data_IF_386642598428
#
_entry.id   IF_386642598428
#
_cell.length_a   1.000
_cell.length_b   1.000
_cell.length_c   1.000
_cell.angle_alpha   90.00
_cell.angle_beta   90.00
_cell.angle_gamma   90.00
#
_symmetry.space_group_name_H-M   'P 1'
#
loop_
_entity.id
_entity.type
_entity.pdbx_description
1 polymer ?
#
# COMPACT_ATOMS: atom_id res chain seq x y z
N UNK A 1 -2.44 -15.77 -12.03
CA UNK A 1 -3.31 -16.63 -11.46
C UNK A 1 -5.02 -15.93 -11.69
N UNK A 2 -5.13 -14.52 -11.67
CA UNK A 2 -5.69 -13.83 -12.26
C UNK A 2 -6.84 -14.50 -13.16
N UNK A 3 -5.89 -14.35 -14.85
CA UNK A 3 -6.39 -14.54 -15.72
C UNK A 3 -6.97 -15.98 -16.18
N UNK A 4 -5.91 -17.27 -15.17
CA UNK A 4 -6.66 -18.67 -15.98
C UNK A 4 -8.07 -19.08 -15.37
N UNK A 5 -8.14 -18.35 -14.06
CA UNK A 5 -10.22 -18.49 -13.49
C UNK A 5 -10.81 -18.25 -14.45
N UNK A 6 -10.73 -17.23 -15.06
CA UNK A 6 -11.84 -16.42 -16.02
C UNK A 6 -12.37 -17.32 -17.13
N UNK A 7 -11.08 -18.15 -17.62
CA UNK A 7 -11.51 -18.89 -19.13
C UNK A 7 -12.54 -19.78 -19.01
N UNK A 8 -12.43 -20.60 -17.21
CA UNK A 8 -13.21 -21.81 -17.32
C UNK A 8 -14.74 -21.44 -17.19
N UNK A 9 -15.23 -20.32 -16.41
CA UNK A 9 -16.40 -20.03 -16.15
C UNK A 9 -17.58 -19.90 -17.36
N UNK A 10 -18.68 -20.41 -17.02
CA UNK A 10 -19.75 -19.94 -18.40
C UNK A 10 -20.56 -18.92 -17.66
N UNK A 11 -20.92 -18.13 -19.01
CA UNK A 11 -21.42 -17.01 -19.40
C UNK A 11 -22.85 -17.32 -19.38
N UNK A 12 -23.37 -17.86 -18.40
CA UNK A 12 -24.73 -18.53 -17.57
C UNK A 12 -25.51 -17.88 -16.52
N UNK A 13 -26.70 -17.92 -16.45
CA UNK A 13 -27.55 -17.36 -15.49
C UNK A 13 -27.62 -18.71 -14.18
N UNK A 14 -26.93 -19.38 -14.14
CA UNK A 14 -27.18 -21.08 -13.46
C UNK A 14 -26.53 -20.61 -11.93
N UNK A 15 -25.60 -20.15 -11.72
CA UNK A 15 -25.21 -19.77 -10.75
C UNK A 15 -25.89 -18.97 -9.88
N UNK A 16 -26.64 -17.73 -10.18
CA UNK A 16 -27.44 -16.87 -9.78
C UNK A 16 -28.53 -17.69 -9.72
N UNK A 17 -29.53 -18.24 -10.28
CA UNK A 17 -30.22 -18.83 -10.03
C UNK A 17 -30.33 -20.18 -8.92
N UNK A 18 -29.17 -20.79 -8.92
CA UNK A 18 -28.64 -21.16 -7.40
C UNK A 18 -28.63 -20.56 -6.11
N UNK A 19 -27.94 -19.45 -6.37
CA UNK A 19 -28.47 -18.15 -5.11
C UNK A 19 -29.61 -17.67 -4.85
N UNK A 20 -30.30 -17.62 -6.19
CA UNK A 20 -31.48 -17.09 -5.57
C UNK A 20 -32.77 -18.09 -5.24
N UNK A 21 -32.32 -19.24 -5.63
CA UNK A 21 -33.39 -20.47 -5.03
C UNK A 21 -33.51 -20.43 -3.86
N UNK A 22 -31.98 -19.94 -3.44
CA UNK A 22 -31.65 -20.27 -1.47
C UNK A 22 -32.35 -19.22 -0.84
N UNK A 23 -31.88 -17.83 -1.67
CA UNK A 23 -32.05 -16.29 -1.11
C UNK A 23 -33.69 -15.80 -1.21
N UNK A 24 -34.41 -16.49 -1.97
CA UNK A 24 -35.92 -16.15 -2.18
C UNK A 24 -36.64 -15.87 -0.83
N UNK A 25 -36.20 -16.29 0.19
CA UNK A 25 -37.22 -15.48 1.84
C UNK A 25 -36.09 -14.10 1.99
N UNK A 26 -34.73 -14.27 1.92
CA UNK A 26 -33.94 -13.49 2.58
C UNK A 26 -34.53 -11.94 2.04
N UNK A 27 -34.65 -10.87 3.25
CA UNK A 27 -34.81 -9.60 2.77
C UNK A 27 -34.42 -8.51 3.25
N UNK A 28 -33.72 -7.99 2.33
CA UNK A 28 -32.50 -6.79 2.29
C UNK A 28 -32.80 -5.36 2.89
N UNK A 29 -32.91 -5.01 4.34
CA UNK A 29 -33.51 -4.05 4.92
C UNK A 29 -32.62 -3.87 5.70
N UNK A 30 -33.06 -2.28 7.08
CA UNK A 30 -32.03 -2.35 8.06
C UNK A 30 -32.21 -3.23 9.19
N UNK A 31 -32.77 -4.03 9.60
CA UNK A 31 -33.02 -5.26 10.35
C UNK A 31 -31.55 -5.97 10.07
N UNK A 32 -31.34 -6.62 8.76
CA UNK A 32 -30.88 -7.38 8.41
C UNK A 32 -29.19 -6.61 8.53
N UNK A 33 -29.32 -5.55 8.03
CA UNK A 33 -27.75 -4.33 7.81
C UNK A 33 -27.46 -4.20 9.43
N UNK A 34 -28.07 -4.29 10.24
CA UNK A 34 -27.99 -4.56 11.80
C UNK A 34 -27.26 -5.55 11.93
N UNK A 35 -28.25 -6.30 12.02
CA UNK A 35 -27.38 -8.28 12.13
C UNK A 35 -25.82 -8.39 11.43
N UNK A 36 -25.61 -7.84 10.21
CA UNK A 36 -24.46 -7.91 9.49
C UNK A 36 -23.31 -6.66 10.26
N UNK A 37 -23.27 -6.00 10.29
CA UNK A 37 -22.89 -5.44 11.31
C UNK A 37 -22.18 -5.54 12.32
N UNK A 38 -23.42 -6.64 13.42
CA UNK A 38 -22.81 -6.83 14.42
C UNK A 38 -22.22 -8.15 14.39
N UNK A 39 -22.21 -8.86 13.78
CA UNK A 39 -21.30 -10.22 12.77
C UNK A 39 -20.46 -9.70 12.85
N UNK A 40 -19.79 -9.13 11.54
CA UNK A 40 -18.41 -8.59 11.56
C UNK A 40 -17.87 -7.79 12.62
N UNK A 41 -18.50 -6.81 13.59
CA UNK A 41 -18.11 -5.84 14.80
C UNK A 41 -17.58 -7.05 15.63
N UNK A 42 -18.23 -8.37 15.82
CA UNK A 42 -18.22 -9.09 17.25
C UNK A 42 -17.03 -9.70 16.45
N UNK A 43 -16.48 -9.98 15.33
CA UNK A 43 -15.43 -11.01 15.13
C UNK A 43 -14.02 -9.54 14.91
N UNK A 44 -14.25 -8.84 14.86
CA UNK A 44 -13.47 -8.04 14.72
C UNK A 44 -12.63 -7.29 15.84
N UNK A 45 -13.65 -7.20 16.76
CA UNK A 45 -13.37 -6.68 18.10
C UNK A 45 -12.87 -8.08 19.29
N UNK A 46 -12.74 -9.03 18.70
CA UNK A 46 -12.25 -10.01 19.27
C UNK A 46 -10.74 -9.85 19.53
N UNK A 47 -10.16 -10.11 20.70
CA UNK A 47 -9.05 -10.06 21.53
C UNK A 47 -7.65 -10.76 20.17
N UNK A 48 -6.64 -10.24 19.80
CA UNK A 48 -5.83 -10.65 18.37
C UNK A 48 -6.11 -9.49 17.22
N UNK A 49 -7.51 -9.48 17.40
CA UNK A 49 -7.77 -8.92 16.02
C UNK A 49 -8.20 -7.45 16.43
N UNK A 50 -8.68 -6.96 17.29
CA UNK A 50 -8.51 -5.64 17.23
C UNK A 50 -7.30 -5.08 17.47
N UNK A 51 -6.28 -5.47 18.03
CA UNK A 51 -5.21 -4.90 18.36
C UNK A 51 -4.73 -4.88 16.57
N UNK A 52 -4.77 -5.92 16.21
CA UNK A 52 -3.85 -6.29 14.97
C UNK A 52 -4.89 -4.90 13.65
N UNK A 53 -5.83 -4.76 14.11
CA UNK A 53 -6.54 -3.67 13.26
C UNK A 53 -5.99 -2.23 13.68
N UNK A 54 -5.80 -2.29 15.12
CA UNK A 54 -5.32 -0.91 15.58
C UNK A 54 -4.24 -0.87 15.14
N UNK A 55 -3.18 -1.76 14.91
CA UNK A 55 -1.94 -1.73 14.52
C UNK A 55 -1.39 -1.42 12.84
N UNK A 56 0.00 -0.84 13.03
CA UNK A 56 0.34 -0.78 11.81
C UNK A 56 1.38 -1.80 11.24
N UNK A 57 1.89 -2.49 12.27
CA UNK A 57 3.20 -3.83 11.92
C UNK A 57 2.76 -5.35 11.38
N UNK A 58 3.65 -5.51 10.89
CA UNK A 58 3.33 -6.50 10.17
C UNK A 58 3.77 -7.95 11.03
N UNK A 59 2.73 -8.77 11.14
CA UNK A 59 3.12 -9.96 12.04
C UNK A 59 3.13 -10.12 13.58
N UNK A 60 3.28 -8.86 14.13
CA UNK A 60 3.26 -9.22 15.67
C UNK A 60 2.15 -9.45 16.26
N UNK A 61 0.90 -8.97 15.49
CA UNK A 61 -0.57 -9.48 16.64
C UNK A 61 -1.06 -10.59 15.74
N UNK A 62 -1.50 -11.45 16.72
CA UNK A 62 -2.54 -12.61 15.26
C UNK A 62 -3.65 -12.41 15.07
N UNK A 63 -4.04 -12.61 14.06
CA UNK A 63 -5.26 -12.82 13.61
C UNK A 63 -6.13 -14.22 13.35
N UNK A 64 -6.92 -14.24 13.72
CA UNK A 64 -8.10 -15.24 13.51
C UNK A 64 -9.59 -14.86 12.98
N UNK A 65 -9.69 -15.68 12.30
CA UNK A 65 -11.06 -16.04 11.25
C UNK A 65 -11.47 -17.30 11.62
N UNK A 66 -12.42 -17.67 12.48
CA UNK A 66 -12.49 -19.42 12.52
C UNK A 66 -13.99 -20.22 11.51
N UNK A 67 -13.72 -20.94 11.80
CA UNK A 67 -14.87 -22.30 10.92
C UNK A 67 -16.57 -21.51 12.07
N UNK A 68 -16.59 -21.30 13.09
CA UNK A 68 -17.72 -20.53 13.50
C UNK A 68 -18.15 -19.38 13.37
N UNK A 69 -16.85 -18.60 12.93
CA UNK A 69 -17.37 -16.95 12.17
C UNK A 69 -18.43 -17.56 10.94
N UNK A 70 -17.92 -18.85 10.42
CA UNK A 70 -18.38 -19.03 9.21
C UNK A 70 -19.96 -19.87 9.22
N UNK A 71 -19.49 -20.38 10.12
CA UNK A 71 -21.07 -20.98 10.14
C UNK A 71 -22.47 -19.69 11.26
N UNK A 72 -21.68 -19.24 11.61
CA UNK A 72 -22.68 -17.69 12.44
C UNK A 72 -23.06 -16.88 11.32
N UNK A 73 -23.00 -16.70 10.36
CA UNK A 73 -23.21 -15.96 9.50
C UNK A 73 -24.39 -16.79 8.29
N UNK A 74 -24.18 -18.21 8.09
CA UNK A 74 -25.26 -18.73 7.75
C UNK A 74 -26.64 -19.38 8.23
N UNK A 75 -25.55 -19.64 10.22
CA UNK A 75 -26.97 -20.12 10.87
C UNK A 75 -27.75 -19.39 11.56
N UNK A 76 -27.27 -17.75 11.94
CA UNK A 76 -27.88 -17.05 12.79
C UNK A 76 -27.91 -15.41 12.25
N UNK A 77 -27.32 -15.28 11.30
CA UNK A 77 -27.09 -13.78 10.36
C UNK A 77 -28.49 -14.00 9.78
N UNK A 78 -28.31 -15.00 8.39
CA UNK A 78 -28.74 -15.65 7.23
C UNK A 78 -29.77 -16.06 6.80
N UNK A 79 -29.13 -17.47 7.94
CA UNK A 79 -30.50 -18.27 8.25
C UNK A 79 -30.71 -19.31 6.41
N UNK A 80 -29.57 -19.62 6.28
CA UNK A 80 -29.69 -20.16 5.05
C UNK A 80 -28.44 -21.15 5.38
N UNK A 81 -28.74 -22.78 4.80
CA UNK A 81 -28.39 -24.08 4.94
C UNK A 81 -26.75 -23.65 3.49
N UNK A 82 -25.57 -23.80 4.08
CA UNK A 82 -24.32 -23.59 3.45
C UNK A 82 -24.37 -24.91 2.76
N UNK A 83 -24.59 -25.90 3.24
CA UNK A 83 -24.19 -27.86 2.69
C UNK A 83 -24.92 -27.72 1.65
N UNK A 84 -26.61 -27.26 1.42
CA UNK A 84 -27.33 -27.32 0.26
C UNK A 84 -27.18 -26.30 -0.54
N UNK A 85 -26.58 -24.95 -0.07
CA UNK A 85 -26.04 -23.77 -1.23
C UNK A 85 -24.69 -24.27 -1.72
N UNK A 86 -23.66 -24.76 -1.18
CA UNK A 86 -22.68 -25.50 -1.73
C UNK A 86 -23.06 -26.68 -3.07
N UNK A 87 -23.95 -27.75 -2.78
CA UNK A 87 -24.68 -28.64 -3.45
C UNK A 87 -24.98 -28.17 -5.12
N UNK A 88 -26.06 -27.05 -4.87
CA UNK A 88 -26.59 -26.43 -5.83
C UNK A 88 -25.35 -25.51 -6.86
N UNK A 89 -24.35 -24.64 -5.93
CA UNK A 89 -23.29 -24.38 -6.79
C UNK A 89 -22.62 -25.54 -7.59
N UNK A 90 -22.72 -26.51 -6.80
CA UNK A 90 -21.82 -27.53 -7.43
C UNK A 90 -22.26 -27.95 -8.99
N UNK A 91 -23.73 -28.10 -9.09
CA UNK A 91 -24.65 -28.47 -9.98
C UNK A 91 -25.03 -27.65 -11.26
N UNK A 92 -24.85 -26.31 -10.56
CA UNK A 92 -24.56 -25.17 -11.81
C UNK A 92 -23.84 -25.69 -12.60
N UNK A 93 -22.76 -26.19 -12.53
CA UNK A 93 -21.44 -26.25 -13.57
C UNK A 93 -20.97 -24.96 -14.37
N UNK A 94 -21.42 -23.80 -13.49
CA UNK A 94 -21.19 -22.73 -13.78
C UNK A 94 -19.84 -22.54 -13.22
N UNK A 95 -18.82 -22.44 -12.47
CA UNK A 95 -17.41 -21.92 -12.11
C UNK A 95 -17.00 -23.57 -11.81
N UNK A 96 -15.92 -23.65 -11.55
CA UNK A 96 -14.80 -24.69 -10.81
C UNK A 96 -14.86 -24.43 -9.18
N UNK A 97 -15.56 -25.33 -8.56
CA UNK A 97 -15.59 -25.24 -7.42
C UNK A 97 -14.43 -25.89 -6.23
N UNK A 98 -13.33 -27.13 -6.98
CA UNK A 98 -12.27 -26.99 -6.25
C UNK A 98 -11.13 -25.92 -6.07
N UNK A 99 -11.74 -25.30 -6.67
CA UNK A 99 -10.52 -23.82 -6.54
C UNK A 99 -10.96 -23.10 -4.98
N UNK A 100 -9.91 -23.59 -4.02
CA UNK A 100 -10.10 -22.74 -2.89
C UNK A 100 -10.78 -21.24 -2.21
N UNK A 101 -10.74 -20.77 -2.67
CA UNK A 101 -10.51 -19.11 -2.62
C UNK A 101 -11.79 -18.46 -3.66
N UNK A 102 -11.63 -18.56 -4.98
CA UNK A 102 -12.86 -18.55 -6.01
C UNK A 102 -14.16 -19.39 -5.90
N UNK A 103 -14.32 -20.48 -5.73
CA UNK A 103 -15.01 -21.38 -5.95
C UNK A 103 -15.75 -21.57 -3.96
N UNK A 104 -15.39 -21.02 -2.91
CA UNK A 104 -15.62 -21.43 -1.86
C UNK A 104 -16.89 -20.81 -1.88
N UNK A 105 -18.01 -21.56 -1.03
CA UNK A 105 -19.53 -20.98 -0.71
C UNK A 105 -19.77 -19.50 0.27
N UNK A 106 -18.98 -19.58 1.04
CA UNK A 106 -18.63 -18.92 2.16
C UNK A 106 -18.37 -17.16 0.96
N UNK A 107 -17.21 -17.13 0.36
CA UNK A 107 -16.69 -16.01 -0.20
C UNK A 107 -17.59 -15.75 -1.41
N UNK A 108 -18.40 -16.54 -2.41
CA UNK A 108 -19.24 -16.33 -2.64
C UNK A 108 -20.87 -15.89 -2.62
N UNK A 109 -21.34 -16.43 -1.20
CA UNK A 109 -22.37 -15.60 -0.11
C UNK A 109 -21.87 -14.31 0.00
N UNK A 110 -20.27 -13.86 0.40
CA UNK A 110 -20.48 -12.45 0.61
C UNK A 110 -20.58 -11.51 -0.47
N UNK A 111 -20.54 -12.03 -1.84
CA UNK A 111 -20.82 -11.61 -3.31
C UNK A 111 -21.89 -11.19 -3.48
N UNK A 112 -22.96 -12.31 -3.50
CA UNK A 112 -24.28 -12.26 -3.60
C UNK A 112 -24.85 -11.52 -2.89
N UNK A 113 -24.57 -11.40 -1.11
CA UNK A 113 -25.20 -10.43 -0.17
C UNK A 113 -25.01 -9.10 -1.21
N UNK A 114 -24.39 -8.72 -1.33
CA UNK A 114 -23.39 -7.52 -2.38
C UNK A 114 -24.38 -7.20 -3.35
N UNK A 115 -24.88 -8.27 -4.01
CA UNK A 115 -25.25 -8.31 -5.39
C UNK A 115 -26.88 -7.35 -5.08
N UNK A 116 -27.51 -8.70 -3.93
CA UNK A 116 -28.67 -7.94 -3.60
C UNK A 116 -28.70 -6.76 -2.58
N UNK A 117 -27.43 -6.35 -2.36
CA UNK A 117 -27.63 -4.75 -1.39
C UNK A 117 -26.93 -3.62 -2.39
N UNK A 118 -26.58 -3.74 -3.20
CA UNK A 118 -26.18 -2.54 -4.40
C UNK A 118 -27.35 -1.88 -4.41
N UNK A 119 -28.55 -2.44 -5.67
CA UNK A 119 -29.91 -1.60 -5.78
C UNK A 119 -30.26 -0.72 -4.45
N UNK A 120 -29.89 -0.59 -3.55
CA UNK A 120 -30.10 -0.20 -1.86
C UNK A 120 -28.97 0.73 -1.48
N UNK A 121 -28.15 0.79 -1.88
CA UNK A 121 -27.09 1.43 -1.62
C UNK A 121 -27.10 3.27 -1.28
N UNK A 122 -28.38 3.35 -1.47
CA UNK A 122 -29.41 4.51 -1.61
C UNK A 122 -29.15 5.02 0.08
N UNK A 123 -29.61 3.90 0.95
CA UNK A 123 -29.52 3.67 2.58
C UNK A 123 -28.01 3.38 2.49
N UNK A 124 -27.62 3.96 3.64
CA UNK A 124 -26.59 4.63 4.32
C UNK A 124 -26.16 3.31 5.36
N UNK A 125 -27.43 2.53 5.99
CA UNK A 125 -26.92 1.65 6.94
C UNK A 125 -26.63 0.53 5.71
N UNK A 126 -27.58 0.31 4.99
CA UNK A 126 -26.98 -1.31 3.82
C UNK A 126 -25.69 -0.95 3.10
N UNK A 127 -25.55 0.51 2.64
CA UNK A 127 -23.75 0.66 2.18
C UNK A 127 -23.32 0.53 3.42
N UNK A 128 -23.49 0.80 4.57
CA UNK A 128 -22.01 0.67 5.50
C UNK A 128 -22.54 -1.08 5.92
N UNK A 129 -23.49 -1.82 5.75
CA UNK A 129 -23.29 -3.20 6.50
C UNK A 129 -22.82 -3.74 4.92
N UNK A 130 -22.52 -3.56 3.78
CA UNK A 130 -22.16 -3.68 2.67
C UNK A 130 -20.75 -3.53 2.67
N UNK A 131 -19.92 -2.60 2.99
CA UNK A 131 -18.46 -2.30 3.65
C UNK A 131 -17.99 -3.29 4.37
N UNK A 132 -18.97 -3.07 5.82
CA UNK A 132 -18.76 -4.38 7.09
C UNK A 132 -18.24 -5.80 6.09
N UNK A 133 -19.48 -5.98 4.85
CA UNK A 133 -18.97 -7.80 4.47
C UNK A 133 -18.07 -7.53 3.67
N UNK A 134 -17.49 -6.40 2.83
CA UNK A 134 -16.27 -6.71 2.29
C UNK A 134 -14.77 -7.13 2.86
N UNK A 135 -15.15 -5.98 4.18
CA UNK A 135 -14.26 -5.72 5.01
C UNK A 135 -14.00 -6.98 6.28
N UNK A 136 -15.07 -8.22 6.64
CA UNK A 136 -14.82 -9.45 7.16
C UNK A 136 -14.19 -10.78 5.84
N UNK A 137 -14.39 -10.22 4.56
CA UNK A 137 -14.11 -10.95 3.58
C UNK A 137 -12.30 -10.55 3.21
N UNK A 138 -12.14 -9.58 3.41
CA UNK A 138 -10.81 -9.11 3.11
C UNK A 138 -10.11 -9.83 4.43
N UNK A 139 -10.27 -9.51 5.31
CA UNK A 139 -10.03 -10.48 6.74
C UNK A 139 -10.18 -11.30 6.72
N UNK A 140 -10.74 -12.08 6.51
CA UNK A 140 -10.78 -13.95 6.02
C UNK A 140 -9.67 -13.89 5.01
N UNK A 141 -8.78 -13.89 4.54
CA UNK A 141 -7.55 -13.60 3.68
C UNK A 141 -6.64 -12.86 3.94
N UNK A 142 -6.60 -11.85 4.62
CA UNK A 142 -5.78 -11.57 5.35
C UNK A 142 -4.95 -12.86 6.87
N UNK A 143 -6.30 -12.91 7.14
CA UNK A 143 -6.42 -14.24 8.74
C UNK A 143 -5.53 -15.01 7.99
N UNK A 144 -5.73 -16.02 7.13
CA UNK A 144 -5.52 -17.08 5.89
C UNK A 144 -4.22 -16.80 5.72
N UNK A 145 -3.52 -15.53 5.13
CA UNK A 145 -2.01 -15.62 4.61
C UNK A 145 -1.37 -15.37 5.63
N UNK A 146 -1.65 -14.76 6.76
CA UNK A 146 -0.95 -14.74 7.68
C UNK A 146 -0.65 -15.74 9.03
N UNK A 147 -1.43 -17.37 8.96
CA UNK A 147 -1.28 -18.28 9.27
C UNK A 147 -0.01 -18.90 8.70
N UNK A 148 -0.14 -18.46 7.20
CA UNK A 148 1.13 -19.22 5.79
C UNK A 148 2.08 -18.56 6.60
N UNK A 149 2.63 -17.32 6.95
CA UNK A 149 3.44 -16.08 6.37
C UNK A 149 4.00 -16.14 7.94
N UNK A 150 2.95 -15.75 9.08
CA UNK A 150 4.14 -15.84 10.31
C UNK A 150 3.36 -17.26 11.49
N UNK A 151 4.23 -18.49 11.42
CA UNK A 151 4.09 -19.66 12.00
C UNK A 151 4.26 -18.97 13.34
N UNK A 152 5.62 -17.57 13.64
CA UNK A 152 5.71 -17.11 15.03
C UNK A 152 5.36 -15.74 14.80
N UNK A 153 5.28 -14.85 15.85
CA UNK A 153 5.52 -13.53 16.02
C UNK A 153 6.60 -13.14 15.23
N UNK A 154 6.47 -11.87 14.47
CA UNK A 154 7.50 -10.77 14.10
C UNK A 154 7.63 -10.73 15.61
N UNK A 155 9.06 -10.37 15.77
CA UNK A 155 9.88 -9.37 16.72
C UNK A 155 9.01 -8.00 16.88
N UNK A 156 8.79 -7.20 17.68
CA UNK A 156 8.39 -6.24 17.87
C UNK A 156 9.42 -4.98 17.17
N UNK A 157 10.47 -5.14 17.33
CA UNK A 157 12.04 -4.06 17.11
C UNK A 157 11.83 -4.13 15.58
N UNK A 158 11.96 -5.61 14.82
CA UNK A 158 12.37 -5.89 13.26
C UNK A 158 10.96 -5.19 12.80
N UNK A 159 9.57 -5.22 13.33
CA UNK A 159 8.28 -4.94 12.85
C UNK A 159 8.28 -3.53 12.30
N UNK A 160 8.66 -3.01 13.93
CA UNK A 160 8.88 -1.02 13.56
C UNK A 160 9.39 -0.36 12.83
N UNK A 161 10.92 -1.57 13.06
CA UNK A 161 12.34 -0.52 12.12
C UNK A 161 11.42 -1.02 10.85
N UNK A 162 10.51 -2.18 10.22
CA UNK A 162 10.16 -2.43 8.87
C UNK A 162 9.19 -1.32 8.51
N UNK A 163 8.33 -1.12 9.34
CA UNK A 163 7.35 -0.15 9.34
C UNK A 163 8.13 1.68 8.84
N UNK A 164 8.82 1.63 9.50
CA UNK A 164 9.85 2.94 9.60
C UNK A 164 10.14 3.16 8.13
N UNK A 165 10.78 1.69 7.38
CA UNK A 165 10.80 2.30 5.81
C UNK A 165 9.98 1.86 4.83
N UNK A 166 9.23 1.86 5.46
CA UNK A 166 8.06 1.66 4.26
C UNK A 166 7.91 2.98 3.73
N UNK A 167 7.63 3.76 2.56
CA UNK A 167 7.67 4.63 2.37
C UNK A 167 6.20 5.08 1.64
N UNK A 168 5.44 6.38 1.42
CA UNK A 168 3.94 6.41 0.85
C UNK A 168 3.21 5.66 0.22
N UNK A 169 3.91 5.25 -0.31
CA UNK A 169 3.74 3.91 -1.48
C UNK A 169 2.55 3.22 -1.19
N UNK A 170 2.93 2.68 0.56
CA UNK A 170 2.13 1.47 1.00
C UNK A 170 0.90 2.36 1.50
N UNK A 171 -0.09 1.96 1.21
CA UNK A 171 -1.36 2.70 1.64
C UNK A 171 -1.71 2.40 3.08
N UNK A 172 -0.92 1.34 3.97
CA UNK A 172 -1.20 0.81 5.29
C UNK A 172 0.01 2.18 5.94
N UNK A 173 0.99 2.54 5.16
CA UNK A 173 1.99 3.89 5.41
C UNK A 173 1.10 4.88 5.70
N UNK A 174 0.19 5.42 4.61
CA UNK A 174 -0.54 6.67 4.26
C UNK A 174 -1.62 6.62 5.34
N UNK A 175 -2.72 5.64 5.62
CA UNK A 175 -3.55 5.14 6.62
C UNK A 175 -3.14 5.10 7.88
N UNK A 176 -2.21 4.59 8.15
CA UNK A 176 -1.48 4.52 9.33
C UNK A 176 -2.17 3.77 10.76
N UNK A 177 -3.04 2.79 10.07
CA UNK A 177 -3.38 1.28 10.42
C UNK A 177 -4.09 0.27 9.62
N UNK A 178 -4.09 -1.15 9.86
CA UNK A 178 -4.96 -2.02 9.27
C UNK A 178 -6.36 -2.02 8.85
N UNK A 179 -7.01 -1.03 9.91
CA UNK A 179 -8.39 -1.36 10.18
C UNK A 179 -8.85 -0.16 8.86
N UNK A 180 -8.08 0.81 9.18
CA UNK A 180 -8.61 2.18 8.14
C UNK A 180 -8.12 1.41 6.73
N UNK A 181 -6.86 0.74 6.55
CA UNK A 181 -6.38 0.38 5.43
C UNK A 181 -7.58 -0.56 4.53
N UNK A 182 -8.54 -1.65 5.22
CA UNK A 182 -9.32 -2.60 4.81
C UNK A 182 -10.61 -1.89 4.48
N UNK A 183 -11.02 -0.94 5.58
CA UNK A 183 -12.54 0.29 5.35
C UNK A 183 -12.19 0.53 3.90
N UNK A 184 -10.84 1.10 3.73
CA UNK A 184 -10.46 2.29 2.40
C UNK A 184 -10.92 1.50 0.99
N UNK A 185 -10.33 -0.04 0.87
CA UNK A 185 -10.03 -0.93 0.21
C UNK A 185 -11.86 -1.15 -0.05
N UNK A 186 -12.65 -2.00 0.85
CA UNK A 186 -13.72 -1.81 0.96
C UNK A 186 -14.30 -1.33 0.89
N UNK A 187 -14.77 0.00 0.90
CA UNK A 187 -15.44 1.22 0.38
C UNK A 187 -15.34 1.56 -0.73
N UNK A 188 -14.13 1.49 -1.65
CA UNK A 188 -13.37 0.74 -2.68
C UNK A 188 -14.28 -0.13 -4.10
N UNK A 189 -14.12 -1.27 -3.21
CA UNK A 189 -14.69 -2.46 -3.57
C UNK A 189 -16.35 -2.32 -4.13
N UNK A 190 -16.83 -1.65 -3.16
CA UNK A 190 -18.55 -1.12 -3.14
C UNK A 190 -18.99 -0.09 -4.01
N UNK A 191 -17.68 0.91 -4.71
CA UNK A 191 -18.00 1.75 -5.43
C UNK A 191 -18.16 1.65 -7.21
N UNK A 192 -18.98 2.22 -7.64
CA UNK A 192 -19.42 2.00 -9.02
C UNK A 192 -18.06 2.65 -9.91
N UNK A 193 -16.83 3.09 -9.30
CA UNK A 193 -15.58 3.32 -9.80
C UNK A 193 -14.74 1.82 -9.65
N UNK A 194 -15.33 0.65 -9.30
CA UNK A 194 -14.25 -0.64 -9.28
C UNK A 194 -14.51 -1.33 -10.29
N UNK A 195 -13.64 -2.07 -11.27
CA UNK A 195 -14.53 -2.38 -12.73
C UNK A 195 -15.37 -3.15 -13.03
N UNK A 196 -15.40 -4.35 -11.82
CA UNK A 196 -16.99 -5.34 -11.70
C UNK A 196 -17.61 -4.80 -11.16
N UNK A 197 -17.91 -3.57 -10.72
CA UNK A 197 -19.15 -3.59 -10.21
C UNK A 197 -20.71 -3.71 -10.89
N UNK A 198 -20.45 -3.27 -12.28
CA UNK A 198 -22.25 -3.99 -12.39
C UNK A 198 -21.76 -5.53 -13.00
N UNK A 199 -20.80 -6.08 -12.73
CA UNK A 199 -21.11 -7.46 -12.56
C UNK A 199 -21.19 -8.46 -11.39
N UNK A 200 -20.86 -7.63 -10.64
CA UNK A 200 -21.30 -8.02 -8.97
C UNK A 200 -22.95 -7.28 -9.13
N UNK A 201 -22.88 -6.01 -9.37
CA UNK A 201 -24.54 -5.77 -9.55
C UNK A 201 -25.67 -6.37 -9.86
N UNK A 202 -25.09 -7.33 -11.00
CA UNK A 202 -26.23 -8.42 -11.88
C UNK A 202 -25.90 -9.73 -11.74
N UNK A 203 -24.73 -10.12 -11.06
CA UNK A 203 -24.67 -11.24 -10.51
C UNK A 203 -24.63 -12.29 -11.70
N UNK A 204 -24.57 -11.88 -12.92
CA UNK A 204 -25.00 -12.60 -14.39
C UNK A 204 -23.72 -13.43 -14.98
N UNK A 205 -22.59 -12.87 -14.47
CA UNK A 205 -21.37 -13.27 -15.05
C UNK A 205 -20.48 -13.87 -14.26
N UNK A 206 -20.59 -14.98 -13.97
CA UNK A 206 -19.61 -15.98 -13.05
C UNK A 206 -18.33 -15.75 -12.99
N UNK A 207 -18.07 -15.49 -14.20
CA UNK A 207 -16.04 -15.59 -14.33
C UNK A 207 -15.65 -13.89 -13.54
N UNK A 208 -16.70 -12.76 -13.83
CA UNK A 208 -16.21 -11.57 -13.30
C UNK A 208 -17.02 -11.86 -12.07
N UNK A 209 -17.89 -12.39 -11.29
CA UNK A 209 -17.66 -12.50 -9.41
C UNK A 209 -16.58 -13.65 -8.98
N UNK A 210 -16.30 -14.41 -9.87
CA UNK A 210 -14.63 -15.20 -9.47
C UNK A 210 -13.42 -13.74 -9.34
N UNK A 211 -13.62 -12.60 -10.46
CA UNK A 211 -12.74 -11.72 -10.62
C UNK A 211 -12.96 -11.06 -9.64
N UNK A 212 -13.80 -10.44 -9.09
CA UNK A 212 -14.13 -9.77 -7.68
C UNK A 212 -13.30 -10.45 -6.52
N UNK A 213 -13.75 -11.68 -6.01
CA UNK A 213 -13.00 -12.33 -4.76
C UNK A 213 -11.92 -12.70 -5.16
N UNK A 214 -10.90 -12.99 -6.61
CA UNK A 214 -9.19 -13.25 -6.89
C UNK A 214 -8.94 -11.97 -6.87
N UNK A 215 -9.47 -10.62 -7.27
CA UNK A 215 -8.96 -9.52 -7.12
C UNK A 215 -8.32 -8.92 -5.63
N UNK A 216 -9.69 -8.82 -4.97
CA UNK A 216 -9.79 -8.88 -3.56
C UNK A 216 -8.26 -9.39 -3.08
N UNK A 217 -8.56 -11.06 -2.82
CA UNK A 217 -7.56 -11.68 -2.57
C UNK A 217 -5.90 -11.03 -2.99
N UNK A 218 -5.63 -11.22 -4.16
CA UNK A 218 -4.59 -10.93 -4.64
C UNK A 218 -4.05 -9.92 -4.25
N UNK A 219 -4.79 -8.49 -4.14
CA UNK A 219 -4.35 -7.17 -3.43
C UNK A 219 -3.70 -7.51 -1.90
N UNK A 220 -4.74 -8.00 -1.27
CA UNK A 220 -4.73 -8.72 0.43
C UNK A 220 -2.94 -9.13 0.20
N UNK A 221 -3.10 -9.95 -0.60
CA UNK A 221 -1.89 -11.19 -0.52
C UNK A 221 -0.62 -10.26 -0.73
N UNK A 222 -0.67 -9.22 -2.25
CA UNK A 222 -0.12 -8.48 -2.47
C UNK A 222 0.95 -7.73 -1.61
N UNK A 223 0.14 -7.13 -0.64
CA UNK A 223 0.12 -5.81 0.76
C UNK A 223 0.72 -6.18 1.52
N UNK A 224 0.70 -7.68 1.85
CA UNK A 224 1.14 -8.75 2.60
C UNK A 224 2.75 -9.08 2.33
N UNK A 225 2.99 -9.51 0.87
CA UNK A 225 4.48 -9.82 0.36
C UNK A 225 5.40 -8.55 0.22
N UNK A 226 4.69 -7.32 -0.22
CA UNK A 226 5.27 -6.27 -0.17
C UNK A 226 6.05 -5.78 0.93
N UNK A 227 5.31 -5.83 2.00
CA UNK A 227 5.59 -5.43 3.33
C UNK A 227 6.47 -6.41 3.82
N UNK A 228 6.24 -7.88 3.82
CA UNK A 228 7.23 -8.85 4.00
C UNK A 228 8.67 -9.11 2.98
N UNK A 229 8.49 -8.09 2.48
CA UNK A 229 9.71 -8.04 1.50
C UNK A 229 10.54 -6.98 2.33
N UNK A 230 9.85 -5.55 2.78
CA UNK A 230 10.70 -4.84 3.85
C UNK A 230 11.44 -5.62 4.86
N UNK A 231 10.54 -6.20 5.78
CA UNK A 231 10.97 -6.53 6.83
C UNK A 231 11.81 -7.86 6.36
N UNK A 232 11.54 -8.65 5.45
CA UNK A 232 12.76 -9.89 5.09
C UNK A 232 14.11 -8.98 5.19
N UNK A 233 14.56 -7.30 4.22
CA UNK A 233 15.38 -6.94 4.05
C UNK A 233 15.94 -6.42 5.56
N UNK A 234 15.11 -5.88 6.56
CA UNK A 234 15.44 -5.86 7.84
C UNK A 234 15.96 -6.53 8.86
N UNK A 235 15.33 -7.98 8.13
CA UNK A 235 16.23 -8.87 9.40
C UNK A 235 17.49 -9.45 8.13
N UNK A 236 17.51 -9.73 7.32
CA UNK A 236 18.64 -9.89 6.70
C UNK A 236 19.68 -8.68 7.13
N UNK A 237 19.43 -7.39 6.85
CA UNK A 237 20.47 -6.37 7.33
C UNK A 237 20.62 -6.70 9.30
N UNK A 238 20.06 -7.24 9.60
CA UNK A 238 20.20 -7.42 11.63
C UNK A 238 20.88 -8.99 11.50
N UNK A 239 20.60 -9.46 10.49
CA UNK A 239 21.59 -10.85 10.69
C UNK A 239 22.68 -11.01 9.68
N UNK A 240 23.03 -10.08 9.02
CA UNK A 240 24.10 -9.83 8.33
C UNK A 240 25.14 -9.11 9.62
N UNK A 241 24.82 -8.06 10.40
CA UNK A 241 25.25 -7.73 11.43
C UNK A 241 25.92 -8.44 11.89
N UNK A 242 24.27 -9.41 12.78
CA UNK A 242 25.06 -10.48 13.90
C UNK A 242 26.26 -11.30 13.59
N UNK A 243 26.33 -11.94 12.19
CA UNK A 243 27.08 -12.45 11.73
C UNK A 243 28.48 -11.95 11.38
N UNK A 244 28.32 -10.83 11.48
CA UNK A 244 29.61 -9.81 10.92
C UNK A 244 29.92 -9.23 12.82
N UNK A 245 29.26 -9.26 13.67
CA UNK A 245 29.46 -9.24 15.20
C UNK A 245 30.09 -10.56 15.60
N UNK A 246 29.97 -11.71 15.45
CA UNK A 246 30.14 -12.69 15.96
C UNK A 246 31.97 -12.63 15.31
N UNK A 247 32.38 -11.58 14.60
CA UNK A 247 33.64 -11.56 14.17
C UNK A 247 34.44 -10.02 14.55
N UNK A 248 33.53 -9.31 14.87
CA UNK A 248 33.83 -7.96 15.41
C UNK A 248 32.41 -7.13 16.33
N UNK A 249 33.11 -7.47 17.71
CA UNK A 249 32.00 -6.80 18.79
C UNK A 249 32.02 -5.38 18.99
N UNK A 250 31.02 -5.01 19.14
CA UNK A 250 30.88 -3.59 20.16
C UNK A 250 30.69 -2.95 19.43
N UNK A 251 29.64 -2.03 18.09
CA UNK A 251 29.52 -0.76 17.93
C UNK A 251 28.33 -0.71 17.19
N UNK A 252 27.59 -1.70 16.34
CA UNK A 252 26.82 -1.52 15.27
C UNK A 252 25.71 -1.48 15.76
N UNK A 253 24.52 -1.58 16.70
CA UNK A 253 23.22 -0.90 17.19
C UNK A 253 22.71 0.32 17.35
N UNK A 254 23.94 1.12 17.53
CA UNK A 254 23.56 2.83 18.26
C UNK A 254 23.62 2.81 16.29
N UNK A 255 24.81 3.00 15.40
CA UNK A 255 24.68 2.69 14.05
C UNK A 255 23.25 3.18 13.47
N UNK A 256 22.26 2.58 13.46
CA UNK A 256 21.15 1.93 12.95
C UNK A 256 20.11 3.18 13.38
N UNK A 257 19.75 2.74 14.90
CA UNK A 257 18.94 3.76 15.19
C UNK A 257 19.26 5.37 15.01
N UNK A 258 20.66 5.82 15.42
CA UNK A 258 20.91 7.04 14.55
C UNK A 258 20.95 7.46 13.45
N UNK A 259 20.87 6.54 12.48
CA UNK A 259 20.51 6.68 11.07
C UNK A 259 19.13 7.17 10.11
N UNK A 260 17.87 6.60 11.29
CA UNK A 260 16.83 6.70 11.30
C UNK A 260 16.92 7.72 11.68
N UNK A 261 16.55 8.34 12.76
CA UNK A 261 16.95 9.62 13.41
C UNK A 261 17.06 10.75 12.58
N UNK A 262 18.51 10.07 11.92
CA UNK A 262 19.33 11.43 10.78
C UNK A 262 18.18 11.45 9.87
N UNK A 263 17.58 10.38 9.48
CA UNK A 263 16.39 10.97 7.79
C UNK A 263 15.53 11.29 8.38
N UNK A 264 14.88 11.48 9.57
CA UNK A 264 13.58 12.33 10.04
C UNK A 264 14.14 13.89 9.96
N UNK A 265 15.37 14.02 10.72
CA UNK A 265 15.91 15.48 10.98
C UNK A 265 15.98 15.92 9.93
N UNK A 266 16.59 14.93 8.94
CA UNK A 266 17.12 15.81 7.44
C UNK A 266 15.93 16.48 6.70
N UNK A 267 14.99 15.28 6.68
CA UNK A 267 13.53 15.65 6.12
C UNK A 267 13.09 16.61 6.59
N UNK A 268 13.01 17.17 7.88
CA UNK A 268 12.12 18.15 8.53
C UNK A 268 13.16 18.86 8.27
N UNK A 269 14.27 19.13 8.28
CA UNK A 269 15.41 20.35 8.15
C UNK A 269 15.04 21.09 6.29
N UNK A 270 14.92 20.00 5.32
CA UNK A 270 14.97 20.40 4.43
C UNK A 270 13.26 20.96 3.80
N UNK A 271 12.21 20.35 4.75
CA UNK A 271 11.06 20.62 4.70
C UNK A 271 10.76 21.77 5.02
N UNK A 272 11.36 22.48 6.98
CA UNK A 272 11.19 24.22 6.76
C UNK A 272 12.03 24.90 6.46
N UNK A 273 13.38 24.12 5.53
CA UNK A 273 13.67 25.19 5.14
C UNK A 273 13.06 25.89 3.40
N UNK A 274 12.10 24.71 3.36
CA UNK A 274 11.30 24.83 1.96
C UNK A 274 10.28 25.68 1.85
N UNK A 275 9.97 26.24 3.09
CA UNK A 275 8.71 27.21 3.29
C UNK A 275 9.40 28.79 2.66
N UNK A 276 10.68 29.35 2.72
CA UNK A 276 11.30 30.38 3.17
C UNK A 276 12.36 30.43 1.54
N UNK A 277 12.44 31.32 0.95
CA UNK A 277 13.68 31.11 -0.34
C UNK A 277 15.29 31.49 0.83
N UNK A 278 14.97 32.09 1.46
CA UNK A 278 16.49 32.55 1.83
C UNK A 278 16.68 31.29 2.70
N UNK A 279 15.80 30.38 3.35
CA UNK A 279 15.89 29.58 4.33
C UNK A 279 16.42 28.40 3.17
N UNK A 280 15.93 28.23 1.84
CA UNK A 280 16.03 26.82 0.94
C UNK A 280 17.01 27.54 0.13
N UNK A 281 17.44 28.39 -0.70
CA UNK A 281 18.66 28.80 -1.05
C UNK A 281 19.48 29.42 -0.71
N UNK A 282 20.42 28.57 -0.35
CA UNK A 282 22.40 29.02 -0.34
C UNK A 282 23.18 28.49 -1.50
N UNK A 283 23.63 30.03 -1.58
CA UNK A 283 24.47 29.75 -2.88
C UNK A 283 25.63 28.52 -3.19
N UNK A 284 26.21 28.76 -1.72
CA UNK A 284 27.33 27.68 -1.33
C UNK A 284 26.85 26.25 -1.64
N UNK A 285 25.84 25.93 -1.47
CA UNK A 285 25.18 24.79 -2.02
C UNK A 285 24.69 24.44 -3.59
N UNK A 286 24.27 25.45 -3.70
CA UNK A 286 24.11 25.34 -5.02
C UNK A 286 25.15 25.43 -6.27
N UNK A 287 26.38 26.15 -5.55
CA UNK A 287 27.47 26.11 -6.17
C UNK A 287 28.52 24.61 -6.43
N UNK A 288 28.35 23.79 -5.49
CA UNK A 288 29.09 22.54 -5.40
C UNK A 288 28.01 21.59 -6.27
N UNK A 289 26.55 21.84 -5.95
CA UNK A 289 25.47 20.86 -6.86
C UNK A 289 25.76 21.47 -8.53
N UNK A 290 26.04 23.07 -9.00
CA UNK A 290 26.27 22.90 -10.06
C UNK A 290 27.64 22.45 -10.57
N UNK A 291 28.80 22.59 -9.89
CA UNK A 291 30.08 22.08 -10.28
C UNK A 291 30.21 20.01 -10.33
N UNK A 292 28.85 19.78 -9.63
CA UNK A 292 28.96 18.75 -9.59
C UNK A 292 28.41 18.31 -11.29
N UNK A 293 26.89 18.83 -11.30
CA UNK A 293 26.22 18.62 -12.56
C UNK A 293 26.42 20.44 -13.60
N UNK A 294 27.63 20.24 -14.30
CA UNK A 294 28.20 21.66 -15.05
C UNK A 294 26.99 21.71 -16.17
N UNK A 295 26.24 20.91 -16.38
CA UNK A 295 24.99 21.04 -17.50
C UNK A 295 23.79 21.66 -17.15
N UNK A 296 23.73 21.71 -15.99
CA UNK A 296 22.08 22.16 -15.31
C UNK A 296 22.65 23.97 -15.09
N UNK A 297 21.43 24.76 -16.03
CA UNK A 297 21.52 26.19 -15.77
C UNK A 297 21.38 26.86 -14.21
N UNK A 298 22.06 27.09 -13.52
CA UNK A 298 21.80 27.89 -12.69
C UNK A 298 20.71 28.21 -12.26
N UNK A 299 20.41 29.25 -13.30
CA UNK A 299 18.93 30.39 -13.25
C UNK A 299 17.86 29.64 -13.13
N UNK A 300 17.88 28.39 -14.24
CA UNK A 300 16.88 27.37 -13.66
C UNK A 300 16.46 26.83 -13.03
N UNK A 301 17.84 26.43 -12.01
CA UNK A 301 17.49 25.78 -10.53
C UNK A 301 17.32 27.02 -9.61
N UNK A 302 17.87 28.13 -9.70
CA UNK A 302 17.11 29.43 -8.83
C UNK A 302 15.46 29.31 -9.08
N UNK A 303 14.84 28.91 -10.29
CA UNK A 303 13.48 29.40 -10.11
C UNK A 303 12.63 28.18 -9.85
N UNK A 304 13.56 27.23 -9.66
CA UNK A 304 12.60 25.81 -9.14
C UNK A 304 12.85 26.12 -7.51
N UNK A 305 14.07 26.19 -7.09
CA UNK A 305 13.75 26.28 -5.99
C UNK A 305 12.91 27.96 -5.44
N UNK A 306 12.62 28.99 -5.93
CA UNK A 306 11.81 29.99 -5.52
C UNK A 306 10.55 29.39 -5.83
N UNK A 307 10.27 28.98 -7.00
CA UNK A 307 8.81 28.17 -7.22
C UNK A 307 8.40 27.40 -6.15
N UNK A 308 9.26 26.50 -5.01
CA UNK A 308 8.93 25.59 -4.36
C UNK A 308 8.94 26.49 -3.31
N UNK A 309 9.62 27.60 -2.74
CA UNK A 309 9.60 28.46 -1.62
C UNK A 309 8.08 28.85 -1.70
N UNK A 310 7.89 29.20 -2.49
CA UNK A 310 6.40 30.25 -2.91
C UNK A 310 5.72 29.99 -3.15
N UNK A 311 5.27 27.83 -3.01
CA UNK A 311 4.08 27.15 -3.23
C UNK A 311 3.56 27.24 -1.49
N UNK A 312 1.76 27.77 -1.91
CA UNK A 312 0.71 27.87 -0.84
C UNK A 312 0.46 26.23 -0.17
N UNK A 313 -0.08 26.28 1.07
CA UNK A 313 -0.40 24.74 1.45
C UNK A 313 -1.74 24.11 0.48
N UNK A 314 -1.70 23.59 0.01
CA UNK A 314 -2.72 22.34 -0.80
C UNK A 314 -1.68 21.54 -1.90
N UNK A 315 -2.44 20.66 -2.94
CA UNK A 315 -2.31 19.47 -3.74
C UNK A 315 -0.57 19.84 -4.05
N UNK A 316 -0.67 21.00 -4.75
CA UNK A 316 1.28 21.48 -5.50
C UNK A 316 1.75 21.06 -4.54
N UNK A 317 1.74 21.66 -3.06
CA UNK A 317 2.64 21.32 -2.24
C UNK A 317 2.76 20.65 -1.82
N UNK A 318 1.63 19.66 -1.66
CA UNK A 318 1.73 17.92 -1.23
C UNK A 318 2.56 17.25 -2.33
N UNK A 319 2.71 17.72 -3.53
CA UNK A 319 3.23 16.97 -4.73
C UNK A 319 4.90 17.48 -4.40
N UNK A 320 5.05 18.73 -4.26
CA UNK A 320 6.34 18.60 -4.20
C UNK A 320 6.92 18.23 -2.78
N UNK A 321 6.51 17.99 -2.05
CA UNK A 321 7.00 17.47 -0.64
C UNK A 321 7.35 16.09 -0.49
N UNK A 322 6.57 15.68 -1.40
CA UNK A 322 6.73 14.13 -1.73
C UNK A 322 7.75 14.15 -2.42
N UNK A 323 8.21 14.80 -3.30
CA UNK A 323 9.17 14.42 -4.12
C UNK A 323 10.32 14.89 -3.42
N UNK A 324 10.57 15.68 -2.28
CA UNK A 324 11.48 15.84 -1.51
C UNK A 324 11.75 14.53 -0.44
N UNK A 325 10.74 14.34 -0.10
CA UNK A 325 10.98 12.98 1.06
C UNK A 325 11.41 11.77 -0.09
N UNK A 326 10.61 11.43 -1.47
CA UNK A 326 11.18 10.38 -2.14
C UNK A 326 12.85 10.45 -2.48
N UNK A 327 13.24 11.84 -2.58
CA UNK A 327 14.33 12.16 -2.90
C UNK A 327 15.21 11.83 -1.74
N UNK A 328 14.94 12.15 -0.38
CA UNK A 328 15.63 11.86 0.45
C UNK A 328 15.82 10.25 0.74
N UNK A 329 14.88 9.75 1.06
CA UNK A 329 14.40 8.19 1.18
C UNK A 329 15.30 7.69 0.38
N UNK A 330 15.55 7.73 -1.39
CA UNK A 330 16.02 7.07 -1.82
C UNK A 330 17.65 7.25 -1.34
N UNK A 331 18.10 8.23 -1.32
CA UNK A 331 19.33 8.88 -1.18
C UNK A 331 19.89 7.67 0.35
N UNK A 332 19.00 7.81 1.82
CA UNK A 332 18.85 7.25 2.70
C UNK A 332 19.08 5.45 2.42
N UNK A 333 18.06 5.31 1.72
CA UNK A 333 18.09 3.60 1.42
C UNK A 333 19.91 3.08 1.17
N UNK A 334 20.50 3.78 -0.06
CA UNK A 334 21.43 4.27 -0.67
C UNK A 334 22.34 3.99 0.44
N UNK A 335 22.67 4.84 1.09
CA UNK A 335 23.56 5.55 2.34
C UNK A 335 23.41 3.94 3.34
N UNK A 336 22.26 3.01 4.02
CA UNK A 336 22.06 2.44 4.80
C UNK A 336 22.44 0.79 4.23
N UNK A 337 22.19 0.74 2.62
CA UNK A 337 22.47 -0.43 1.93
C UNK A 337 23.49 -0.56 1.83
N UNK A 338 24.81 0.34 1.63
CA UNK A 338 26.29 0.61 0.81
C UNK A 338 26.78 0.27 2.03
N UNK A 339 26.31 1.17 3.38
CA UNK A 339 26.91 1.84 4.60
C UNK A 339 28.09 2.57 4.75
N UNK A 340 27.54 3.60 3.74
CA UNK A 340 28.18 4.82 3.45
C UNK A 340 27.86 5.62 4.74
N UNK A 341 29.19 6.29 5.13
CA UNK A 341 29.52 7.20 6.06
C UNK A 341 28.81 8.37 5.55
N UNK A 342 27.04 8.79 6.74
CA UNK A 342 25.98 9.67 6.28
C UNK A 342 27.18 11.46 6.84
N UNK A 343 27.90 11.50 7.57
CA UNK A 343 28.53 12.57 7.79
C UNK A 343 29.38 13.06 6.17
N UNK A 344 30.13 12.12 5.85
CA UNK A 344 30.56 12.46 4.62
C UNK A 344 29.63 12.56 3.13
N UNK A 345 29.45 14.19 3.14
CA UNK A 345 28.45 14.86 2.53
C UNK A 345 29.12 14.29 1.01
N UNK A 346 30.54 14.60 0.61
CA UNK A 346 30.89 14.31 -0.71
C UNK A 346 30.85 12.91 -1.49
N UNK A 347 31.13 11.95 -0.79
CA UNK A 347 30.84 10.80 -0.82
C UNK A 347 29.34 10.35 -0.94
N UNK A 348 28.30 10.99 -0.32
CA UNK A 348 27.22 10.53 -0.97
C UNK A 348 26.76 11.45 -1.78
N UNK A 349 26.99 12.43 -2.00
CA UNK A 349 26.45 13.21 -3.41
C UNK A 349 27.04 12.67 -4.45
N UNK A 350 28.30 12.23 -4.53
CA UNK A 350 29.04 11.56 -5.94
C UNK A 350 28.32 10.12 -5.57
N UNK A 351 28.06 9.46 -4.81
CA UNK A 351 27.14 8.64 -5.25
C UNK A 351 25.72 8.52 -5.71
N UNK A 352 24.94 9.30 -5.38
CA UNK A 352 23.94 9.77 -5.80
C UNK A 352 23.55 10.58 -6.88
N UNK A 353 24.72 11.58 -7.37
CA UNK A 353 24.85 12.07 -8.48
C UNK A 353 24.54 10.68 -9.47
N UNK A 354 25.92 9.39 -9.32
CA UNK A 354 25.92 8.37 -10.34
C UNK A 354 24.94 7.45 -10.67
N UNK A 355 24.21 7.46 -9.44
CA UNK A 355 22.46 6.85 -9.47
C UNK A 355 21.73 7.35 -10.84
N UNK A 356 21.48 9.15 -10.30
CA UNK A 356 20.90 9.78 -11.13
C UNK A 356 21.17 9.86 -12.55
N UNK A 357 22.90 10.31 -12.85
CA UNK A 357 22.98 9.93 -14.25
C UNK A 357 23.16 9.12 -15.00
N UNK A 358 22.97 7.69 -14.66
CA UNK A 358 22.70 6.52 -15.62
C UNK A 358 21.80 6.73 -16.10
N UNK A 359 22.10 6.50 -17.17
CA UNK A 359 21.05 6.13 -18.74
C UNK A 359 19.93 5.53 -18.37
N UNK A 360 20.47 3.85 -17.96
CA UNK A 360 19.56 3.01 -17.30
C UNK A 360 19.16 2.70 -15.99
N UNK A 361 17.92 2.55 -15.62
CA UNK A 361 17.97 2.23 -13.77
C UNK A 361 16.78 1.43 -14.04
N UNK A 362 17.34 -0.11 -13.28
CA UNK A 362 16.19 -1.03 -13.24
C UNK A 362 15.14 -0.56 -12.52
N UNK A 363 15.40 0.37 -11.27
CA UNK A 363 14.36 0.64 -10.23
C UNK A 363 13.40 1.54 -10.99
N UNK A 364 12.07 1.05 -11.00
CA UNK A 364 11.12 1.83 -11.59
C UNK A 364 10.62 2.84 -10.59
N UNK A 365 11.45 2.84 -9.19
CA UNK A 365 10.71 4.50 -8.46
C UNK A 365 11.74 5.23 -8.92
N UNK A 366 12.64 5.41 -9.06
CA UNK A 366 13.87 6.33 -9.38
C UNK A 366 13.53 6.48 -10.83
N UNK A 367 12.90 6.09 -12.16
CA UNK A 367 12.23 6.10 -13.01
C UNK A 367 11.18 7.19 -12.92
N UNK A 368 10.25 7.25 -12.14
CA UNK A 368 9.38 7.79 -11.86
C UNK A 368 9.65 8.95 -11.16
N UNK A 369 9.99 9.09 -10.22
CA UNK A 369 11.00 10.49 -9.47
C UNK A 369 11.75 11.29 -10.43
N UNK A 370 12.29 10.80 -11.41
CA UNK A 370 13.40 11.39 -12.32
C UNK A 370 11.91 12.52 -13.64
N UNK A 371 10.77 11.80 -13.67
CA UNK A 371 9.39 11.94 -14.52
C UNK A 371 9.12 13.25 -14.18
N UNK A 372 8.93 13.06 -12.37
CA UNK A 372 8.31 14.02 -11.74
C UNK A 372 8.83 15.28 -11.59
N UNK A 373 9.84 15.17 -11.49
CA UNK A 373 10.82 16.66 -11.59
C UNK A 373 11.15 16.87 -12.77
N UNK A 374 11.45 16.29 -13.97
CA UNK A 374 11.57 16.74 -15.44
C UNK A 374 10.08 17.41 -15.76
N UNK A 375 9.05 16.63 -14.99
CA UNK A 375 7.79 17.51 -15.83
C UNK A 375 7.68 18.92 -14.63
N UNK A 376 8.13 19.14 -13.56
CA UNK A 376 7.95 19.76 -12.93
C UNK A 376 9.03 21.01 -13.48
N UNK A 377 10.12 20.53 -13.90
CA UNK A 377 11.18 21.73 -14.33
C UNK A 377 10.19 21.91 -15.83
N UNK A 378 10.16 21.34 -16.50
CA UNK A 378 9.81 21.54 -17.62
C UNK A 378 8.07 22.96 -17.64
N UNK A 379 7.24 22.85 -16.94
CA UNK A 379 6.47 23.43 -16.47
C UNK A 379 6.83 25.02 -15.90
N UNK A 380 7.78 24.62 -14.51
CA UNK A 380 8.33 26.15 -14.16
C UNK A 380 9.51 26.59 -14.81
N UNK A 381 10.28 26.40 -15.75
CA UNK A 381 11.30 27.10 -16.20
C UNK A 381 10.98 27.18 -17.31
N UNK A 382 12.16 27.69 -18.19
CA UNK A 382 11.95 27.95 -19.94
C UNK A 382 12.52 26.77 -20.35
N UNK A 383 13.02 25.72 -20.05
CA UNK A 383 13.75 24.69 -20.70
C UNK A 383 12.77 23.68 -20.74
N UNK A 384 13.31 23.04 -22.46
CA UNK A 384 12.24 22.32 -22.92
C UNK A 384 13.27 20.83 -23.48
N UNK A 385 14.53 21.24 -23.66
CA UNK A 385 15.70 20.00 -24.29
C UNK A 385 15.71 19.27 -23.45
N UNK A 386 15.02 17.98 -23.68
CA UNK A 386 15.12 16.50 -22.35
C UNK A 386 16.51 16.72 -22.47
N UNK A 387 17.88 16.73 -22.72
CA UNK A 387 19.27 16.72 -21.47
C UNK A 387 19.17 17.50 -20.91
N UNK A 388 18.87 18.86 -21.37
CA UNK A 388 18.91 20.05 -20.07
C UNK A 388 17.69 19.87 -18.52
N UNK A 389 16.98 19.12 -19.69
CA UNK A 389 15.70 18.55 -18.24
C UNK A 389 16.68 17.93 -17.51
N UNK A 390 17.11 16.65 -17.76
CA UNK A 390 18.10 15.92 -17.07
C UNK A 390 18.73 16.27 -16.56
N UNK A 391 19.57 17.29 -16.81
CA UNK A 391 20.58 17.49 -16.16
C UNK A 391 19.89 18.79 -14.79
N UNK A 392 19.30 19.02 -15.31
CA UNK A 392 18.14 20.16 -14.07
C UNK A 392 17.49 19.60 -12.97
N UNK A 393 17.19 17.95 -13.48
CA UNK A 393 16.91 17.62 -12.14
C UNK A 393 17.39 16.72 -11.25
N UNK A 394 18.66 16.45 -12.17
CA UNK A 394 20.08 15.78 -11.38
C UNK A 394 20.24 16.63 -10.13
N UNK A 395 20.69 18.14 -10.86
CA UNK A 395 20.92 19.19 -9.91
C UNK A 395 19.87 19.29 -8.43
N UNK A 396 19.15 19.21 -8.47
CA UNK A 396 17.71 19.51 -8.27
C UNK A 396 17.76 18.43 -7.22
N UNK A 397 17.45 17.23 -7.42
CA UNK A 397 17.57 15.88 -6.19
C UNK A 397 18.98 15.92 -5.81
N UNK A 398 20.30 16.39 -6.57
CA UNK A 398 21.05 16.71 -5.17
C UNK A 398 21.29 17.55 -4.30
N UNK A 399 20.67 19.04 -4.93
CA UNK A 399 20.23 20.11 -3.95
C UNK A 399 19.41 19.45 -3.04
N UNK A 400 18.36 19.10 -2.81
CA UNK A 400 17.50 18.39 -1.61
C UNK A 400 18.50 17.57 -0.70
N UNK A 401 18.90 17.10 -1.29
CA UNK A 401 20.14 16.51 -0.34
C UNK A 401 20.75 17.22 0.31
N UNK A 402 21.90 17.99 -0.21
CA UNK A 402 22.79 19.01 0.71
C UNK A 402 22.01 19.56 1.08
N UNK A 403 20.99 19.86 0.96
CA UNK A 403 20.15 21.04 1.94
C UNK A 403 19.70 20.22 3.12
N UNK A 404 19.19 19.02 2.86
CA UNK A 404 18.81 18.24 4.07
C UNK A 404 19.74 18.30 5.21
N UNK A 405 21.32 18.08 4.25
CA UNK A 405 22.58 17.95 5.49
C UNK A 405 22.90 18.98 6.24
N UNK A 406 22.53 19.82 5.67
CA UNK A 406 23.01 21.37 6.83
C UNK A 406 21.81 21.39 7.70
N UNK A 407 22.21 22.00 8.99
CA UNK A 407 21.37 22.78 9.74
C UNK A 407 20.89 23.83 9.82
#
# INVERSE_FOLDING_TARGET
>A
MGFSVAHEARHDDRLRKAFDSVFNKLVIDRKLASKLRHYVSGILSREGNVEWLGSNLLGVHSIRFFDSDRNRLFDEVINIDEDYLSELIKESHSINTDWQVAGDTYNLTIVYLLHLMIPKFGDKEILAAAIDLVTILQFKFYSSIYYHFFPKPVDLPAAEAAYSMLSMKFDIRRLGNWGLHMAERATYFCSPEYPNYDAVKRFDAPDMVLRYITDLNTRTKQTVKDYYAVLDRVRRENARVVSQSARVELDGQSVIRDKVGALEIAKQNLFDASYDINNLYKEELARVVLEMVPKASPAALKTLLTYIAGLPIGKKRDEVNSIMEDTLSHAFDEIVTNRINFNDAVTVLQRMRALYQASKSPNPYVLSLRSRIEKLAAKETHIRHESALAALRNALLLYFLIRSLQK
#
